data_IF_582916779978
#
_entry.id   IF_582916779978
#
_cell.length_a   1.000
_cell.length_b   1.000
_cell.length_c   1.000
_cell.angle_alpha   90.00
_cell.angle_beta   90.00
_cell.angle_gamma   90.00
#
_symmetry.space_group_name_H-M   'P 1'
#
loop_
_entity.id
_entity.type
_entity.pdbx_description
1 polymer ?
#
# COMPACT_ATOMS: atom_id res chain seq x y z
N UNK A 1 12.89 23.74 6.73
CA UNK A 1 12.25 23.21 5.67
C UNK A 1 10.94 23.66 5.68
N UNK A 2 10.58 24.06 4.84
CA UNK A 2 9.31 24.58 4.80
C UNK A 2 8.07 23.48 4.30
N UNK A 3 6.92 23.09 4.57
CA UNK A 3 6.41 22.09 3.95
C UNK A 3 6.27 22.07 2.38
N UNK A 4 7.07 20.71 2.28
CA UNK A 4 7.10 20.15 0.66
C UNK A 4 5.69 19.92 0.00
N UNK A 5 4.99 20.38 -0.96
CA UNK A 5 4.54 20.48 -1.42
C UNK A 5 4.12 19.04 -2.31
N UNK A 6 5.10 18.09 -2.30
CA UNK A 6 4.73 17.14 -2.76
C UNK A 6 3.83 15.74 -2.24
N UNK A 7 2.28 15.75 -2.49
CA UNK A 7 1.40 15.18 -2.39
C UNK A 7 1.64 13.51 -2.28
N UNK A 8 1.79 13.02 -1.88
CA UNK A 8 1.66 11.48 -1.83
C UNK A 8 0.99 10.50 -2.22
N UNK A 9 0.86 10.64 -3.52
CA UNK A 9 0.17 9.49 -4.11
C UNK A 9 0.12 8.09 -4.35
N UNK A 10 -0.83 7.53 -4.03
CA UNK A 10 -0.71 6.01 -3.67
C UNK A 10 -1.73 5.12 -4.44
N UNK A 11 -1.28 3.87 -5.07
CA UNK A 11 -2.47 2.85 -5.60
C UNK A 11 -2.06 1.88 -4.83
N UNK A 12 -3.70 1.43 -4.94
CA UNK A 12 -3.76 -0.37 -4.36
C UNK A 12 -4.38 -1.02 -5.36
N UNK A 13 -3.66 -2.44 -6.54
CA UNK A 13 -3.82 -3.50 -6.83
C UNK A 13 -4.10 -4.95 -6.13
N UNK A 14 -5.34 -5.20 -6.74
CA UNK A 14 -5.12 -6.66 -6.61
C UNK A 14 -4.81 -7.89 -8.16
N UNK A 15 -4.32 -8.60 -7.92
CA UNK A 15 -3.31 -9.21 -8.92
C UNK A 15 -3.79 -10.83 -8.64
N UNK A 16 -3.97 -11.60 -9.78
CA UNK A 16 -4.25 -13.22 -9.26
C UNK A 16 -2.83 -13.52 -10.58
N UNK A 17 -1.26 -14.26 -9.65
CA UNK A 17 -0.45 -14.53 -10.98
C UNK A 17 0.29 -15.81 -10.06
N UNK A 18 0.92 -16.24 -10.61
CA UNK A 18 1.95 -17.03 -9.77
C UNK A 18 3.12 -16.76 -8.48
N UNK A 19 3.32 -17.38 -7.69
CA UNK A 19 4.49 -16.95 -6.84
C UNK A 19 5.81 -17.00 -7.14
N UNK A 20 5.63 -17.61 -8.40
CA UNK A 20 7.47 -17.42 -9.04
C UNK A 20 7.49 -16.41 -10.43
N UNK A 21 6.56 -15.96 -10.51
CA UNK A 21 6.14 -14.76 -11.79
C UNK A 21 6.47 -13.32 -10.95
N UNK A 22 6.92 -12.46 -12.10
CA UNK A 22 7.25 -11.02 -11.63
C UNK A 22 6.18 -10.64 -12.18
N UNK A 23 6.04 -9.14 -11.32
CA UNK A 23 4.88 -7.83 -12.11
C UNK A 23 6.14 -6.52 -12.38
N UNK A 24 5.32 -6.18 -13.52
CA UNK A 24 6.25 -5.16 -14.71
C UNK A 24 5.71 -3.99 -14.07
N UNK A 25 6.60 -2.60 -13.52
CA UNK A 25 6.36 -1.90 -13.19
C UNK A 25 6.92 -0.73 -14.59
N UNK A 26 5.74 -0.17 -15.16
CA UNK A 26 6.82 0.65 -16.21
C UNK A 26 6.25 2.18 -16.05
N UNK A 27 7.24 2.79 -15.48
CA UNK A 27 7.56 4.53 -15.02
C UNK A 27 8.14 5.36 -16.37
N UNK A 28 7.48 6.10 -17.45
CA UNK A 28 8.14 6.57 -18.40
C UNK A 28 9.15 5.71 -19.19
N UNK A 29 10.59 5.83 -18.92
CA UNK A 29 11.12 5.22 -19.77
C UNK A 29 11.74 3.45 -18.74
N UNK A 30 11.37 3.78 -17.47
CA UNK A 30 12.10 2.79 -16.36
C UNK A 30 10.68 1.26 -16.05
N UNK A 31 11.79 0.52 -16.53
CA UNK A 31 11.04 -1.10 -16.12
C UNK A 31 11.52 -1.66 -14.89
N UNK A 32 10.97 -1.51 -13.97
CA UNK A 32 11.29 -2.64 -12.72
C UNK A 32 10.31 -3.94 -13.10
N UNK A 33 10.88 -4.98 -12.48
CA UNK A 33 10.88 -5.85 -12.72
C UNK A 33 10.35 -6.42 -11.08
N UNK A 34 9.32 -6.77 -10.96
CA UNK A 34 8.77 -6.92 -9.18
C UNK A 34 8.56 -8.02 -8.67
N UNK A 35 9.74 -9.22 -8.89
CA UNK A 35 9.15 -10.76 -8.22
C UNK A 35 8.24 -10.89 -7.45
N UNK A 36 7.41 -11.80 -7.02
CA UNK A 36 5.94 -11.88 -6.15
C UNK A 36 6.58 -12.26 -5.21
N UNK A 37 7.60 -13.99 -5.17
CA UNK A 37 8.20 -13.63 -3.79
C UNK A 37 9.17 -12.42 -2.97
N UNK A 38 9.42 -11.50 -3.86
CA UNK A 38 10.32 -10.30 -3.08
C UNK A 38 8.97 -9.15 -2.64
N UNK A 39 7.98 -9.04 -3.04
CA UNK A 39 7.02 -8.19 -2.62
C UNK A 39 6.15 -9.00 -1.57
N UNK A 40 6.24 -10.20 -1.86
CA UNK A 40 5.24 -10.60 -0.32
C UNK A 40 6.25 -10.88 0.84
N UNK A 41 7.67 -10.48 0.50
CA UNK A 41 8.06 -11.02 2.19
C UNK A 41 8.85 -9.49 2.59
N UNK A 42 8.87 -8.72 1.62
CA UNK A 42 9.27 -7.16 2.14
C UNK A 42 9.00 -5.90 1.11
N UNK A 43 8.85 -4.72 1.80
CA UNK A 43 8.63 -3.86 1.22
C UNK A 43 10.23 -2.97 0.44
N UNK A 44 9.56 -2.71 -0.60
CA UNK A 44 11.01 -1.80 -1.53
C UNK A 44 10.75 -0.69 -2.04
N UNK A 45 12.33 0.00 -1.86
CA UNK A 45 11.79 1.50 -1.94
C UNK A 45 12.94 1.82 -3.23
N UNK A 46 12.24 2.15 -4.50
CA UNK A 46 12.96 2.52 -5.62
C UNK A 46 13.37 3.76 -5.66
N UNK A 47 14.88 4.16 -6.05
CA UNK A 47 14.52 5.71 -6.14
C UNK A 47 15.74 5.78 -7.31
N UNK A 48 15.31 6.66 -8.04
CA UNK A 48 15.78 7.39 -9.19
C UNK A 48 16.53 8.69 -9.17
N UNK A 49 18.01 7.84 -8.59
CA UNK A 49 19.36 8.36 -8.00
C UNK A 49 20.07 9.07 -9.40
N UNK A 50 20.06 8.33 -10.56
CA UNK A 50 21.03 8.46 -11.69
C UNK A 50 20.33 9.41 -12.26
N UNK A 51 19.03 9.88 -12.61
CA UNK A 51 18.62 11.29 -12.79
C UNK A 51 18.58 12.61 -11.52
N UNK A 52 18.36 12.06 -10.70
CA UNK A 52 19.12 13.23 -9.49
C UNK A 52 20.68 13.12 -10.16
N UNK A 53 21.46 12.65 -10.39
CA UNK A 53 22.95 12.81 -10.56
C UNK A 53 22.89 13.68 -11.94
N UNK A 54 22.33 13.63 -12.76
CA UNK A 54 22.08 14.22 -13.98
C UNK A 54 21.54 15.70 -14.36
N UNK A 55 20.43 15.41 -13.81
CA UNK A 55 20.10 16.75 -13.05
C UNK A 55 20.97 17.49 -12.31
N UNK A 56 21.54 17.07 -11.15
CA UNK A 56 22.41 18.29 -10.31
C UNK A 56 23.70 18.26 -11.19
N UNK A 57 24.46 17.42 -11.95
CA UNK A 57 25.20 17.70 -12.32
C UNK A 57 24.93 18.85 -14.03
N UNK A 58 23.82 19.04 -14.01
CA UNK A 58 23.21 20.02 -15.75
C UNK A 58 23.28 21.35 -14.83
N UNK A 59 22.37 21.19 -13.67
CA UNK A 59 21.72 22.38 -13.08
C UNK A 59 23.30 23.39 -12.19
N UNK A 60 23.92 22.52 -12.16
CA UNK A 60 24.64 22.85 -10.66
C UNK A 60 26.18 22.37 -10.94
N UNK A 61 26.73 21.27 -11.81
CA UNK A 61 28.10 21.38 -12.28
C UNK A 61 28.12 20.11 -11.49
N UNK A 62 27.64 19.76 -10.17
CA UNK A 62 28.01 18.38 -9.30
C UNK A 62 27.86 17.43 -9.53
N UNK A 63 29.15 16.96 -9.44
CA UNK A 63 29.91 15.76 -10.06
C UNK A 63 30.43 14.88 -8.90
N UNK A 64 30.80 14.95 -7.64
CA UNK A 64 31.28 14.75 -6.97
C UNK A 64 30.82 15.60 -5.45
N UNK A 65 30.76 14.66 -4.30
CA UNK A 65 30.17 15.23 -2.90
C UNK A 65 30.71 13.81 -2.23
N UNK A 66 31.13 14.30 -1.17
CA UNK A 66 31.70 12.81 0.02
C UNK A 66 30.73 12.28 0.69
N UNK A 67 29.19 12.77 0.04
CA UNK A 67 28.41 11.57 0.59
C UNK A 67 27.29 11.87 -0.79
N UNK A 68 26.24 10.53 -0.51
CA UNK A 68 25.19 10.17 -1.64
C UNK A 68 23.80 11.24 -1.12
N UNK A 69 23.41 12.30 -0.29
CA UNK A 69 22.55 12.88 0.47
C UNK A 69 22.27 13.93 -0.43
N UNK A 70 22.65 14.27 -1.25
CA UNK A 70 22.50 15.02 -2.41
C UNK A 70 21.69 14.66 -3.70
N UNK A 71 22.33 12.97 -4.39
CA UNK A 71 21.02 12.56 -5.27
C UNK A 71 20.44 11.95 -4.35
N UNK A 72 20.21 11.29 -3.19
CA UNK A 72 19.37 10.74 -2.06
C UNK A 72 18.15 11.68 -2.15
N UNK A 73 18.65 12.95 -1.23
CA UNK A 73 17.66 13.84 -1.08
C UNK A 73 16.54 14.16 -2.21
N UNK A 74 17.23 14.11 -3.02
CA UNK A 74 16.88 15.15 -4.72
C UNK A 74 15.94 13.95 -5.50
N UNK A 75 16.14 12.47 -4.88
CA UNK A 75 16.08 11.69 -6.20
C UNK A 75 14.19 11.53 -6.07
N UNK A 76 13.25 10.98 -6.78
CA UNK A 76 12.19 10.96 -7.31
C UNK A 76 12.35 9.22 -6.20
N UNK A 77 11.37 8.70 -5.45
CA UNK A 77 10.86 7.73 -4.85
C UNK A 77 9.71 6.87 -5.07
N UNK A 78 9.57 5.64 -4.83
CA UNK A 78 8.53 4.49 -4.77
C UNK A 78 8.44 3.70 -4.32
N UNK A 79 8.02 3.81 -3.47
CA UNK A 79 7.70 2.58 -2.49
C UNK A 79 6.20 1.70 -2.58
N UNK A 80 6.76 0.23 -2.65
CA UNK A 80 6.40 -0.95 -2.97
C UNK A 80 6.08 -1.52 -1.19
N UNK A 81 4.92 -1.27 -1.10
CA UNK A 81 4.69 -2.22 -0.01
C UNK A 81 4.50 -3.19 0.08
N UNK A 82 4.61 -4.54 1.24
CA UNK A 82 4.83 -5.46 1.22
C UNK A 82 3.40 -5.87 0.97
N UNK A 83 3.16 -6.89 -0.26
CA UNK A 83 2.16 -7.62 -0.37
C UNK A 83 1.16 -8.63 0.65
N UNK A 84 0.25 -8.49 0.21
CA UNK A 84 -0.78 -9.58 0.83
C UNK A 84 -1.29 -10.44 0.25
N UNK A 85 -1.50 -11.34 1.06
CA UNK A 85 -2.13 -12.62 -0.14
C UNK A 85 -3.93 -12.60 0.47
N UNK A 86 -4.47 -12.75 -0.71
CA UNK A 86 -5.98 -12.92 -0.54
C UNK A 86 -6.73 -13.35 0.90
N UNK A 87 -6.15 -14.47 1.73
CA UNK A 87 -6.52 -15.48 2.60
C UNK A 87 -5.83 -14.10 3.73
N UNK A 88 -5.43 -13.46 3.89
CA UNK A 88 -4.50 -12.51 4.53
C UNK A 88 -5.41 -10.83 5.36
N UNK A 89 -6.50 -10.89 3.70
CA UNK A 89 -7.55 -9.67 4.09
C UNK A 89 -8.94 -10.41 3.79
N UNK A 90 -9.56 -11.38 2.88
CA UNK A 90 -10.73 -12.39 3.20
C UNK A 90 -10.17 -13.12 4.14
N UNK A 91 -11.75 -12.85 4.84
CA UNK A 91 -12.20 -14.29 5.96
C UNK A 91 -13.70 -14.02 5.75
N UNK A 92 -14.53 -15.05 5.64
CA UNK A 92 -15.47 -16.01 6.07
C UNK A 92 -15.64 -16.44 7.71
N UNK A 93 -16.83 -15.95 8.00
CA UNK A 93 -17.18 -16.48 9.75
C UNK A 93 -18.52 -16.50 9.49
N UNK A 94 -18.57 -17.67 10.54
CA UNK A 94 -20.16 -18.04 10.71
C UNK A 94 -20.78 -17.79 12.37
N UNK A 95 -21.27 -16.59 12.71
CA UNK A 95 -21.78 -16.56 13.94
C UNK A 95 -23.38 -16.87 14.30
N UNK A 96 -24.38 -17.29 14.99
CA UNK A 96 -25.77 -17.05 15.54
C UNK A 96 -24.94 -15.76 16.91
N UNK A 97 -26.47 -15.45 16.57
CA UNK A 97 -26.09 -14.14 17.75
C UNK A 97 -27.83 -14.16 17.72
N UNK A 98 -28.20 -14.16 19.53
CA UNK A 98 -29.14 -13.49 19.68
C UNK A 98 -29.49 -12.47 19.49
N UNK A 99 -30.33 -11.78 18.58
CA UNK A 99 -30.85 -10.42 18.13
C UNK A 99 -31.83 -9.93 19.14
N UNK A 100 -32.26 -10.98 20.09
CA UNK A 100 -33.70 -10.38 20.77
C UNK A 100 -33.19 -8.72 21.58
N UNK A 101 -34.29 -7.76 21.07
CA UNK A 101 -34.29 -6.44 21.74
C UNK A 101 -33.10 -5.54 21.22
N UNK A 102 -32.45 -6.30 20.11
CA UNK A 102 -31.59 -5.25 19.21
C UNK A 102 -32.32 -4.73 18.06
N UNK A 103 -31.84 -3.60 17.72
CA UNK A 103 -32.47 -2.85 15.95
C UNK A 103 -31.23 -3.18 15.25
N UNK A 104 -30.48 -2.66 15.42
CA UNK A 104 -28.98 -3.33 14.43
C UNK A 104 -28.13 -3.82 15.42
N UNK A 105 -27.58 -4.10 14.29
CA UNK A 105 -26.05 -5.45 14.60
C UNK A 105 -24.70 -4.77 13.83
N UNK A 106 -23.60 -4.47 14.44
CA UNK A 106 -22.33 -3.90 13.58
C UNK A 106 -21.54 -4.81 14.03
N UNK A 107 -20.32 -5.15 13.05
CA UNK A 107 -19.22 -5.75 12.84
C UNK A 107 -17.83 -5.01 13.03
N UNK A 108 -17.46 -5.14 14.21
CA UNK A 108 -15.68 -4.36 13.83
C UNK A 108 -14.78 -5.48 13.83
N UNK A 109 -13.76 -5.43 12.52
CA UNK A 109 -12.78 -5.57 12.45
C UNK A 109 -11.52 -5.22 12.74
N UNK A 110 -10.69 -6.28 13.78
CA UNK A 110 -9.32 -5.27 13.85
C UNK A 110 -8.35 -5.97 13.29
N UNK A 111 -7.40 -4.92 12.33
CA UNK A 111 -5.91 -5.58 11.96
C UNK A 111 -4.67 -5.96 12.65
N UNK A 112 -4.18 -6.43 12.14
CA UNK A 112 -2.93 -6.72 12.86
C UNK A 112 -1.76 -5.88 13.22
N UNK A 113 -2.45 -4.12 12.05
CA UNK A 113 -1.46 -3.04 12.39
C UNK A 113 -2.06 -2.14 13.86
N UNK A 114 -3.39 -2.82 14.42
CA UNK A 114 -4.13 -1.96 15.50
C UNK A 114 -5.34 -1.14 14.62
N UNK A 115 -5.03 -0.81 13.17
CA UNK A 115 -6.17 0.00 12.74
C UNK A 115 -7.68 -1.01 13.03
N UNK A 116 -9.04 -0.38 12.69
CA UNK A 116 -9.96 -0.84 12.77
C UNK A 116 -10.96 -0.46 11.78
N UNK A 117 -11.88 -1.58 11.48
CA UNK A 117 -12.90 -1.06 10.17
C UNK A 117 -14.22 -1.60 11.05
N UNK A 118 -15.04 -0.73 10.45
CA UNK A 118 -16.85 -1.28 10.67
C UNK A 118 -17.19 -1.30 9.47
N UNK A 119 -18.73 -3.10 9.81
CA UNK A 119 -19.49 -2.62 8.78
C UNK A 119 -20.26 -1.90 8.58
N UNK A 120 -21.33 -1.86 7.82
CA UNK A 120 -22.51 -0.96 7.64
C UNK A 120 -23.43 -1.41 8.60
N UNK A 121 -24.08 -0.82 9.28
CA UNK A 121 -25.54 -1.09 10.31
C UNK A 121 -26.25 -2.53 9.50
N UNK A 122 -26.46 -3.79 10.38
CA UNK A 122 -27.14 -4.63 9.72
C UNK A 122 -28.06 -4.61 10.31
N UNK A 123 -29.64 -4.09 9.91
CA UNK A 123 -31.06 -3.98 10.56
C UNK A 123 -31.48 -5.47 10.86
N UNK A 124 -31.96 -5.35 11.98
CA UNK A 124 -33.06 -6.18 12.17
C UNK A 124 -34.32 -6.40 12.41
N UNK A 125 -35.01 -7.36 11.42
CA UNK A 125 -36.37 -6.80 11.11
C UNK A 125 -36.91 -7.79 12.90
N UNK A 126 -37.55 -6.40 13.02
CA UNK A 126 -38.67 -7.08 14.21
C UNK A 126 -39.67 -7.62 14.03
N UNK A 127 -39.95 -8.67 14.69
CA UNK A 127 -41.06 -9.63 13.89
C UNK A 127 -42.57 -8.43 14.64
N UNK A 128 -43.01 -8.02 14.21
CA UNK A 128 -44.45 -7.57 14.26
C UNK A 128 -45.20 -8.68 15.00
N UNK A 129 -45.58 -9.20 16.34
CA UNK A 129 -46.31 -9.47 16.83
C UNK A 129 -47.58 -8.53 16.51
N UNK A 130 -48.58 -9.40 15.54
CA UNK A 130 -49.75 -8.51 15.01
C UNK A 130 -50.78 -9.10 16.52
#
# INVERSE_FOLDING_TARGET
>A
MGPSAVTTEGFIFEVETDIDSALTLTLDDHHYQLPVRSILKNSQLLAMEAEARQLLQEQYGLTDYYRSDPWWHNAYKIKINKGACYNAYHQEFHQVLDTTGFRQIRIRAWQKNGACAWSSPIFIKQGVNK
#
